data_IF_754378101460
#
_entry.id   IF_754378101460
#
_cell.length_a   1.000
_cell.length_b   1.000
_cell.length_c   1.000
_cell.angle_alpha   90.00
_cell.angle_beta   90.00
_cell.angle_gamma   90.00
#
_symmetry.space_group_name_H-M   'P 1'
#
loop_
_entity.id
_entity.type
_entity.pdbx_description
1 polymer ?
#
# COMPACT_ATOMS: atom_id res chain seq x y z
N UNK A 1 -24.87 50.84 15.59
CA UNK A 1 -24.98 49.64 16.36
C UNK A 1 -25.01 48.56 15.55
N UNK A 2 -23.96 48.19 14.79
CA UNK A 2 -23.68 46.70 14.04
C UNK A 2 -23.96 45.53 14.71
N UNK A 3 -25.31 44.74 14.41
CA UNK A 3 -25.26 43.41 14.62
C UNK A 3 -24.48 42.60 14.15
N UNK A 4 -23.90 41.49 15.18
CA UNK A 4 -23.07 41.19 14.57
C UNK A 4 -23.81 39.43 15.25
N UNK A 5 -24.63 39.37 13.84
CA UNK A 5 -25.05 37.95 13.73
C UNK A 5 -24.37 36.79 14.12
N UNK A 6 -23.23 36.12 14.63
CA UNK A 6 -23.00 34.88 15.40
C UNK A 6 -23.43 33.56 14.01
N UNK A 7 -23.32 33.43 12.98
CA UNK A 7 -23.65 32.56 12.38
C UNK A 7 -23.52 31.19 13.29
N UNK A 8 -24.57 30.65 13.65
CA UNK A 8 -23.79 29.09 13.95
C UNK A 8 -23.71 27.81 13.00
N UNK A 9 -22.38 27.76 13.09
CA UNK A 9 -21.60 26.53 12.06
C UNK A 9 -22.94 25.79 12.21
N UNK A 10 -23.51 25.05 11.63
CA UNK A 10 -23.84 23.21 11.61
C UNK A 10 -23.05 22.69 11.11
N UNK A 11 -22.22 22.01 12.20
CA UNK A 11 -21.64 20.78 12.91
C UNK A 11 -22.63 19.89 11.96
N UNK A 12 -22.42 19.60 10.35
CA UNK A 12 -22.64 18.54 9.24
C UNK A 12 -22.18 17.32 10.22
N UNK A 13 -23.10 16.47 10.88
CA UNK A 13 -22.73 14.77 11.32
C UNK A 13 -21.71 14.61 10.46
N UNK A 14 -20.77 14.05 10.93
CA UNK A 14 -19.41 13.38 9.97
C UNK A 14 -19.49 12.20 9.78
N UNK A 15 -19.75 11.84 8.58
CA UNK A 15 -20.51 10.37 8.09
C UNK A 15 -19.93 9.51 9.00
N UNK A 16 -20.25 8.15 9.76
CA UNK A 16 -19.86 7.46 10.52
C UNK A 16 -18.85 6.80 9.81
N UNK A 17 -17.26 6.46 9.87
CA UNK A 17 -16.37 6.22 9.53
C UNK A 17 -16.84 4.64 9.20
N UNK A 18 -16.66 3.62 8.28
CA UNK A 18 -17.12 1.92 8.09
C UNK A 18 -15.74 1.38 8.98
N UNK A 19 -16.00 1.81 10.28
CA UNK A 19 -14.83 1.05 11.05
C UNK A 19 -15.21 -0.29 10.71
N UNK A 20 -16.33 -1.11 10.85
CA UNK A 20 -16.68 -2.15 10.87
C UNK A 20 -15.91 -3.05 9.62
N UNK A 21 -15.60 -2.74 8.39
CA UNK A 21 -14.90 -3.11 7.28
C UNK A 21 -13.00 -3.36 7.80
N UNK A 22 -12.91 -2.20 8.08
CA UNK A 22 -11.07 -1.96 8.89
C UNK A 22 -11.09 -3.09 9.59
N UNK A 23 -11.11 -3.55 10.31
CA UNK A 23 -11.74 -4.42 11.59
C UNK A 23 -11.45 -6.01 11.09
N UNK A 24 -12.45 -6.20 10.29
CA UNK A 24 -12.36 -6.46 9.06
C UNK A 24 -11.53 -7.39 8.52
N UNK A 25 -11.06 -6.36 7.85
CA UNK A 25 -8.89 -6.53 7.20
C UNK A 25 -8.16 -6.48 7.77
N UNK A 26 -8.05 -6.03 8.89
CA UNK A 26 -7.05 -6.02 10.15
C UNK A 26 -7.16 -7.35 10.73
N UNK A 27 -8.18 -7.85 10.62
CA UNK A 27 -8.22 -9.97 11.19
C UNK A 27 -7.57 -10.67 9.63
N UNK A 28 -7.96 -10.24 8.62
CA UNK A 28 -7.71 -11.22 7.85
C UNK A 28 -6.08 -11.14 7.08
N UNK A 29 -5.99 -9.99 7.60
CA UNK A 29 -3.48 -9.68 7.35
C UNK A 29 -3.29 -9.77 8.88
N UNK A 30 -4.15 -10.13 10.01
CA UNK A 30 -3.21 -10.63 11.04
C UNK A 30 -3.34 -11.96 10.99
N UNK A 31 -4.34 -12.96 10.61
CA UNK A 31 -4.11 -14.10 10.42
C UNK A 31 -3.27 -14.76 9.01
N UNK A 32 -3.16 -13.77 7.80
CA UNK A 32 -1.87 -14.23 6.99
C UNK A 32 -0.48 -13.93 7.62
N UNK A 33 -0.64 -13.29 8.18
CA UNK A 33 0.97 -12.58 9.16
C UNK A 33 1.34 -13.74 9.99
N UNK A 34 0.18 -14.32 10.87
CA UNK A 34 0.89 -15.04 11.78
C UNK A 34 0.86 -16.62 11.23
N UNK A 35 0.05 -16.84 10.07
CA UNK A 35 0.53 -18.06 9.12
C UNK A 35 2.03 -17.82 8.25
N UNK A 36 2.44 -16.77 8.24
CA UNK A 36 3.72 -16.49 7.35
C UNK A 36 4.76 -16.68 8.34
N UNK A 37 4.44 -16.20 9.57
CA UNK A 37 5.25 -16.70 10.87
C UNK A 37 5.67 -17.98 11.29
N UNK A 38 4.46 -18.83 11.59
CA UNK A 38 4.43 -20.01 11.29
C UNK A 38 5.11 -20.61 10.24
N UNK A 39 4.93 -20.74 9.24
CA UNK A 39 5.56 -21.49 7.73
C UNK A 39 7.34 -20.79 8.17
N UNK A 40 7.80 -19.55 9.21
CA UNK A 40 8.67 -19.51 8.93
C UNK A 40 9.88 -20.29 9.83
N UNK A 41 8.59 -20.66 10.86
CA UNK A 41 9.58 -21.80 12.12
C UNK A 41 9.34 -22.97 11.77
N UNK A 42 8.27 -23.68 10.74
CA UNK A 42 8.34 -24.60 10.17
C UNK A 42 9.30 -25.24 9.04
N UNK A 43 8.94 -24.17 7.80
CA UNK A 43 9.92 -24.20 7.08
C UNK A 43 11.11 -23.97 6.45
N UNK A 44 12.10 -24.74 6.07
CA UNK A 44 13.88 -24.90 6.15
C UNK A 44 13.85 -23.34 5.07
N UNK A 45 14.97 -22.62 5.28
CA UNK A 45 15.06 -21.74 4.35
C UNK A 45 15.59 -22.32 3.14
N UNK A 46 14.70 -21.56 2.01
CA UNK A 46 15.19 -22.47 0.73
C UNK A 46 14.16 -21.50 -0.50
N UNK A 47 14.44 -21.49 -1.42
CA UNK A 47 14.22 -20.76 -2.77
C UNK A 47 12.62 -21.08 -2.51
N UNK A 48 11.93 -22.21 -2.63
CA UNK A 48 10.19 -22.59 -2.22
C UNK A 48 9.92 -21.84 -0.96
N UNK A 49 10.35 -22.01 -0.07
CA UNK A 49 10.02 -20.61 0.87
C UNK A 49 9.91 -19.25 0.60
N UNK A 50 11.01 -18.76 0.27
CA UNK A 50 11.19 -17.69 -0.26
C UNK A 50 9.78 -16.84 -1.41
N UNK A 51 9.54 -18.13 -1.98
CA UNK A 51 8.82 -17.61 -2.89
C UNK A 51 7.01 -17.42 -2.78
N UNK A 52 7.05 -18.41 -1.46
CA UNK A 52 5.41 -18.58 -0.77
C UNK A 52 5.09 -17.09 -0.30
N UNK A 53 6.72 -16.78 0.24
CA UNK A 53 6.71 -15.29 1.34
C UNK A 53 6.45 -14.01 0.19
N UNK A 54 6.77 -14.32 -1.02
CA UNK A 54 6.18 -13.38 -1.65
C UNK A 54 5.03 -12.84 -2.01
N UNK A 55 4.57 -14.13 -2.50
CA UNK A 55 3.68 -14.16 -2.71
C UNK A 55 2.38 -13.87 -1.78
N UNK A 56 2.30 -14.84 -0.32
CA UNK A 56 1.54 -14.00 0.69
C UNK A 56 2.17 -12.59 1.23
N UNK A 57 2.90 -11.92 0.82
CA UNK A 57 2.95 -10.43 0.79
C UNK A 57 2.58 -9.57 -0.02
N UNK A 58 2.82 -10.00 -1.51
CA UNK A 58 1.76 -9.24 -2.37
C UNK A 58 -0.06 -9.29 -2.03
N UNK A 59 -0.57 -10.31 -1.33
CA UNK A 59 -1.90 -10.80 -1.26
C UNK A 59 -1.76 -9.84 -0.01
N UNK A 60 -1.23 -9.35 0.70
CA UNK A 60 -0.94 -8.53 1.81
C UNK A 60 -1.55 -7.59 1.73
N UNK A 61 -0.35 -6.69 0.57
CA UNK A 61 -0.38 -5.43 0.00
C UNK A 61 -1.78 -5.21 -0.68
N UNK A 62 -1.80 -6.18 -1.78
CA UNK A 62 -3.40 -5.56 -2.38
C UNK A 62 -4.65 -5.48 -0.94
N UNK A 63 -4.80 -6.47 -0.58
CA UNK A 63 -5.51 -5.99 0.91
C UNK A 63 -5.38 -4.78 1.41
N UNK A 64 -4.09 -4.34 2.02
CA UNK A 64 -3.82 -2.80 2.79
C UNK A 64 -4.47 -1.79 1.86
N UNK A 65 -3.96 -2.03 0.14
CA UNK A 65 -4.13 -0.87 -0.29
C UNK A 65 -5.60 -0.88 -1.21
N UNK A 66 -6.52 -2.10 -0.87
CA UNK A 66 -7.77 -2.16 -1.32
C UNK A 66 -8.73 -1.49 -0.02
N UNK A 67 -8.16 -1.77 1.20
CA UNK A 67 -9.55 -1.74 2.46
C UNK A 67 -8.48 -0.27 2.95
N UNK A 68 -7.33 -0.55 3.52
CA UNK A 68 -6.83 0.33 4.49
C UNK A 68 -6.38 2.09 4.07
N UNK A 69 -6.32 1.78 2.80
CA UNK A 69 -6.34 3.33 1.96
C UNK A 69 -7.89 3.67 1.08
N UNK A 70 -8.52 2.98 1.41
CA UNK A 70 -9.96 3.39 1.08
C UNK A 70 -10.11 3.56 -0.66
N UNK A 71 -9.11 2.97 -1.42
CA UNK A 71 -8.96 3.27 -2.72
C UNK A 71 -9.60 2.79 -3.93
N UNK A 72 -10.82 1.92 -3.10
CA UNK A 72 -11.80 0.81 -4.28
C UNK A 72 -12.80 2.07 -4.57
N UNK A 73 -13.08 3.49 -3.87
CA UNK A 73 -14.51 3.89 -4.26
C UNK A 73 -14.49 5.67 -4.87
N UNK A 74 -12.94 6.08 -3.75
CA UNK A 74 -13.06 7.75 -4.23
C UNK A 74 -11.59 8.09 -4.83
N UNK A 75 -10.34 7.10 -4.23
CA UNK A 75 -9.00 8.15 -4.71
C UNK A 75 -8.13 7.50 -5.84
N UNK A 76 -9.02 7.16 -7.06
CA UNK A 76 -8.09 7.84 -8.39
C UNK A 76 -6.69 8.21 -8.54
N UNK A 77 -6.48 9.20 -7.63
CA UNK A 77 -5.80 10.01 -7.43
C UNK A 77 -4.67 9.68 -6.37
N UNK A 78 -4.82 8.82 -5.17
CA UNK A 78 -3.99 8.41 -4.71
C UNK A 78 -3.03 7.20 -5.14
N UNK A 79 -4.09 6.41 -6.31
CA UNK A 79 -3.24 5.55 -7.08
C UNK A 79 -2.29 5.63 -7.39
N UNK A 80 -2.57 7.09 -8.67
CA UNK A 80 -2.16 7.69 -9.60
C UNK A 80 -0.38 8.47 -8.65
N UNK A 81 -0.79 9.05 -7.56
CA UNK A 81 0.40 9.07 -6.61
C UNK A 81 1.67 8.34 -6.04
N UNK A 82 1.03 6.91 -5.94
CA UNK A 82 2.28 5.99 -5.82
C UNK A 82 2.80 5.09 -7.08
N UNK A 83 1.46 4.82 -8.04
CA UNK A 83 1.86 4.43 -9.59
C UNK A 83 3.36 5.38 -10.66
N UNK A 84 2.76 6.50 -10.08
CA UNK A 84 4.27 7.51 -10.65
C UNK A 84 5.65 7.81 -10.49
N UNK A 85 5.76 7.76 -9.41
CA UNK A 85 6.92 7.41 -8.64
C UNK A 85 7.74 6.15 -8.83
N UNK A 86 6.95 4.81 -8.71
CA UNK A 86 7.18 3.84 -9.38
C UNK A 86 8.09 3.54 -10.25
N UNK A 87 6.90 3.92 -11.55
CA UNK A 87 7.73 3.90 -13.14
C UNK A 87 8.33 5.07 -12.78
N UNK A 88 8.68 5.70 -12.47
CA UNK A 88 9.69 6.74 -11.83
C UNK A 88 11.18 5.76 -12.09
N UNK A 89 11.12 5.45 -10.45
CA UNK A 89 11.97 4.97 -10.11
C UNK A 89 12.56 3.53 -11.22
N UNK A 90 11.91 2.68 -11.62
CA UNK A 90 11.78 1.51 -12.30
C UNK A 90 12.49 1.87 -14.09
N UNK A 91 12.13 3.26 -14.32
CA UNK A 91 13.11 3.91 -15.88
C UNK A 91 14.09 4.27 -15.22
N UNK A 92 14.40 5.03 -14.07
CA UNK A 92 15.56 5.17 -14.00
C UNK A 92 16.47 4.23 -13.47
N UNK A 93 16.16 2.98 -13.16
CA UNK A 93 17.21 1.99 -12.47
C UNK A 93 17.69 1.51 -14.14
N UNK A 94 16.63 1.00 -14.86
CA UNK A 94 17.11 0.73 -16.47
C UNK A 94 18.15 1.95 -16.92
N UNK A 95 17.56 3.28 -16.78
CA UNK A 95 18.44 4.28 -17.44
C UNK A 95 20.25 3.84 -17.09
N UNK A 96 20.18 3.88 -15.71
CA UNK A 96 21.60 4.03 -14.95
C UNK A 96 22.01 2.66 -15.04
N UNK A 97 21.39 1.47 -15.49
CA UNK A 97 21.87 0.39 -15.91
C UNK A 97 22.68 -0.01 -17.16
N UNK A 98 21.82 0.96 -18.30
CA UNK A 98 21.90 1.28 -19.59
C UNK A 98 23.10 1.93 -19.74
N UNK A 99 23.07 3.35 -19.28
CA UNK A 99 24.64 3.92 -19.26
C UNK A 99 25.50 3.78 -18.15
N UNK A 100 25.40 3.07 -17.26
CA UNK A 100 26.50 2.44 -16.44
C UNK A 100 27.14 1.28 -16.86
N UNK A 101 26.49 0.17 -17.45
CA UNK A 101 26.74 -0.99 -18.79
C UNK A 101 27.55 -0.11 -20.14
N UNK A 102 27.11 0.71 -20.15
CA UNK A 102 27.91 1.36 -21.66
C UNK A 102 29.06 2.23 -21.61
N UNK A 103 29.60 2.93 -20.29
CA UNK A 103 30.87 3.22 -19.22
C UNK A 103 31.48 1.83 -19.27
N UNK A 104 31.28 0.63 -19.32
CA UNK A 104 31.84 -0.90 -19.14
C UNK A 104 32.12 -0.76 -20.55
N UNK A 105 31.87 -0.87 -21.24
CA UNK A 105 32.10 -1.61 -22.54
C UNK A 105 32.78 -0.61 -23.68
N UNK A 106 32.73 0.85 -23.24
CA UNK A 106 33.77 1.62 -23.58
C UNK A 106 35.67 1.89 -22.84
N UNK A 107 35.79 0.97 -22.32
CA UNK A 107 36.94 0.64 -21.58
C UNK A 107 37.40 -0.94 -22.17
#
# INVERSE_FOLDING_TARGET
MSDHTHGTHEVGEIPPANTGLIWRTFVILSVITAFEFTLAYFMKAGGFRTSIFVLMTLVKAFYIVGEFMHLKHEVKSLIWAIVIPVIFIVWLLIALLTEGGSIFELR
#
